data_IF_527384263501
#
_entry.id   IF_527384263501
#
_cell.length_a   1.000
_cell.length_b   1.000
_cell.length_c   1.000
_cell.angle_alpha   90.00
_cell.angle_beta   90.00
_cell.angle_gamma   90.00
#
_symmetry.space_group_name_H-M   'P 1'
#
loop_
_entity.id
_entity.type
_entity.pdbx_description
1 polymer ?
2 non-polymer ?
3 non-polymer ?
4 water ?
#
# COMPACT_ATOMS: atom_id res chain seq x y z
N UNK A 12 -24.47 7.79 20.54
CA UNK A 12 -23.49 8.07 19.45
C UNK A 12 -22.85 6.76 18.94
N UNK A 13 -23.11 6.40 17.68
CA UNK A 13 -22.53 5.19 17.08
C UNK A 13 -22.27 5.31 15.57
N UNK A 14 -21.35 4.47 15.09
CA UNK A 14 -21.00 4.41 13.68
C UNK A 14 -21.26 2.98 13.20
N UNK A 15 -21.26 2.75 11.87
CA UNK A 15 -21.53 1.42 11.34
C UNK A 15 -20.69 0.28 11.93
N UNK A 16 -19.37 0.47 12.03
CA UNK A 16 -18.48 -0.54 12.62
C UNK A 16 -18.28 -0.31 14.13
N UNK A 17 -18.55 -1.34 14.93
CA UNK A 17 -18.20 -1.35 16.35
C UNK A 17 -16.75 -1.82 16.49
N UNK A 18 -15.81 -0.90 16.40
CA UNK A 18 -14.39 -1.26 16.42
C UNK A 18 -14.00 -1.99 17.71
N UNK A 19 -13.02 -2.88 17.60
CA UNK A 19 -12.58 -3.68 18.72
C UNK A 19 -11.69 -2.84 19.63
N UNK A 20 -11.97 -2.92 20.93
CA UNK A 20 -11.12 -2.32 21.96
C UNK A 20 -10.14 -3.38 22.45
N UNK A 21 -8.93 -2.98 22.81
CA UNK A 21 -7.92 -3.96 23.22
C UNK A 21 -8.32 -4.75 24.49
N UNK A 22 -9.22 -4.19 25.30
CA UNK A 22 -9.73 -4.89 26.48
C UNK A 22 -10.71 -6.02 26.10
N UNK A 23 -11.34 -5.89 24.93
CA UNK A 23 -12.35 -6.85 24.47
C UNK A 23 -11.74 -8.09 23.82
N UNK A 24 -10.50 -7.98 23.37
CA UNK A 24 -9.87 -9.00 22.52
C UNK A 24 -9.85 -10.40 23.12
N UNK A 25 -9.67 -10.51 24.44
CA UNK A 25 -9.58 -11.80 25.11
C UNK A 25 -10.89 -12.60 25.08
N UNK A 26 -12.00 -11.88 24.93
CA UNK A 26 -13.33 -12.51 24.88
C UNK A 26 -13.72 -13.02 23.49
N UNK A 27 -12.90 -12.75 22.49
CA UNK A 27 -13.17 -13.22 21.12
C UNK A 27 -12.42 -14.52 20.82
N UNK A 28 -13.17 -15.59 20.59
CA UNK A 28 -12.61 -16.88 20.24
C UNK A 28 -12.76 -17.13 18.73
N UNK A 29 -11.68 -16.89 17.99
CA UNK A 29 -11.66 -17.09 16.54
C UNK A 29 -11.75 -18.57 16.18
N UNK A 30 -11.32 -19.45 17.09
CA UNK A 30 -11.40 -20.89 16.87
C UNK A 30 -12.85 -21.38 16.69
N UNK A 31 -13.81 -20.69 17.29
CA UNK A 31 -15.21 -21.03 17.13
C UNK A 31 -15.77 -20.71 15.74
N UNK A 33 -16.65 -19.42 11.74
CA UNK A 33 -16.53 -19.65 10.30
C UNK A 33 -15.80 -18.46 9.67
N UNK A 34 -15.38 -18.62 8.42
CA UNK A 34 -14.62 -17.57 7.72
C UNK A 34 -15.45 -16.28 7.64
N UNK A 35 -16.74 -16.43 7.37
CA UNK A 35 -17.65 -15.30 7.31
C UNK A 35 -17.68 -14.54 8.64
N UNK A 36 -17.74 -15.27 9.75
CA UNK A 36 -17.79 -14.63 11.07
C UNK A 36 -16.44 -14.03 11.43
N UNK A 37 -15.37 -14.67 10.99
CA UNK A 37 -14.02 -14.10 11.17
C UNK A 37 -13.88 -12.75 10.48
N UNK A 38 -14.41 -12.63 9.26
CA UNK A 38 -14.30 -11.39 8.50
C UNK A 38 -15.05 -10.21 9.17
N UNK A 39 -16.09 -10.53 9.92
CA UNK A 39 -16.75 -9.50 10.72
C UNK A 39 -15.83 -9.01 11.84
N UNK A 40 -14.99 -9.90 12.37
CA UNK A 40 -13.96 -9.49 13.34
C UNK A 40 -12.84 -8.70 12.66
N UNK A 41 -12.37 -9.13 11.48
CA UNK A 41 -11.27 -8.43 10.80
C UNK A 41 -11.70 -6.99 10.48
N UNK A 42 -12.95 -6.85 10.03
CA UNK A 42 -13.54 -5.55 9.74
C UNK A 42 -13.54 -4.66 10.98
N UNK A 43 -13.68 -5.23 12.17
CA UNK A 43 -13.77 -4.43 13.40
C UNK A 43 -12.43 -4.06 14.03
N UNK A 44 -11.35 -4.63 13.49
CA UNK A 44 -10.02 -4.20 13.86
C UNK A 44 -9.84 -2.78 13.36
N UNK A 45 -9.47 -1.83 14.27
CA UNK A 45 -9.19 -0.49 13.80
C UNK A 45 -7.84 -0.46 13.09
N UNK A 46 -7.86 -0.47 11.76
CA UNK A 46 -6.66 -0.70 10.96
C UNK A 46 -5.95 0.58 10.52
N UNK A 47 -4.63 0.54 10.57
CA UNK A 47 -3.77 1.61 10.10
C UNK A 47 -2.93 1.02 8.98
N UNK A 48 -3.18 1.47 7.75
CA UNK A 48 -2.55 0.89 6.57
C UNK A 48 -1.58 1.90 5.98
N UNK A 49 -0.34 1.45 5.78
CA UNK A 49 0.75 2.33 5.35
C UNK A 49 1.15 2.15 3.89
N UNK A 50 0.76 1.04 3.27
CA UNK A 50 1.25 0.69 1.93
C UNK A 50 0.12 0.19 1.03
N UNK A 51 -0.55 1.15 0.39
CA UNK A 51 -1.55 0.85 -0.61
C UNK A 51 -1.40 1.83 -1.76
N UNK A 52 -1.27 1.30 -2.97
CA UNK A 52 -1.14 2.10 -4.17
C UNK A 52 -2.52 2.52 -4.64
N UNK A 53 -2.87 3.79 -4.42
CA UNK A 53 -4.17 4.33 -4.82
C UNK A 53 -4.42 4.12 -6.31
N UNK A 54 -3.39 4.33 -7.14
CA UNK A 54 -3.54 4.15 -8.59
C UNK A 54 -3.82 2.71 -9.03
N UNK A 55 -3.65 1.74 -8.14
CA UNK A 55 -4.04 0.35 -8.41
C UNK A 55 -4.95 -0.21 -7.31
N UNK A 56 -5.72 0.68 -6.70
CA UNK A 56 -6.63 0.30 -5.64
C UNK A 56 -8.06 0.44 -6.13
N UNK A 57 -8.70 -0.69 -6.45
CA UNK A 57 -10.07 -0.69 -6.90
C UNK A 57 -10.72 -2.06 -6.81
N UNK A 58 -12.04 -2.08 -6.90
CA UNK A 58 -12.80 -3.32 -6.92
C UNK A 58 -12.93 -3.80 -8.36
N UNK A 59 -13.29 -5.07 -8.53
CA UNK A 59 -13.55 -5.65 -9.85
C UNK A 59 -14.65 -4.87 -10.55
N UNK A 60 -15.74 -4.62 -9.82
CA UNK A 60 -16.87 -3.87 -10.34
C UNK A 60 -16.45 -2.49 -10.86
N UNK A 61 -15.70 -1.74 -10.05
CA UNK A 61 -15.22 -0.43 -10.49
C UNK A 61 -14.35 -0.50 -11.74
N UNK A 62 -13.43 -1.47 -11.77
CA UNK A 62 -12.51 -1.59 -12.90
C UNK A 62 -13.26 -1.85 -14.20
N UNK A 63 -14.19 -2.80 -14.18
CA UNK A 63 -14.92 -3.16 -15.40
C UNK A 63 -15.80 -2.00 -15.89
N UNK A 64 -16.36 -1.23 -14.96
CA UNK A 64 -17.15 -0.05 -15.30
C UNK A 64 -16.34 0.94 -16.13
N UNK A 65 -15.09 1.16 -15.70
CA UNK A 65 -14.16 2.04 -16.42
C UNK A 65 -13.91 1.54 -17.84
N UNK A 66 -13.59 0.26 -17.97
CA UNK A 66 -13.29 -0.34 -19.25
C UNK A 66 -14.49 -0.20 -20.21
N UNK A 67 -15.69 -0.24 -19.66
CA UNK A 67 -16.89 -0.14 -20.48
C UNK A 67 -17.36 1.29 -20.71
N UNK A 68 -17.12 2.17 -19.74
CA UNK A 68 -17.35 3.60 -19.92
C UNK A 68 -16.64 4.13 -21.18
N UNK A 69 -15.39 3.69 -21.38
CA UNK A 69 -14.59 4.13 -22.51
C UNK A 69 -14.50 3.08 -23.62
N UNK A 70 -15.43 2.11 -23.61
CA UNK A 70 -15.56 1.09 -24.65
C UNK A 70 -14.22 0.48 -25.08
N UNK A 71 -13.43 0.06 -24.09
CA UNK A 71 -12.05 -0.37 -24.32
C UNK A 71 -11.91 -1.85 -24.72
N UNK A 72 -12.82 -2.70 -24.24
CA UNK A 72 -12.76 -4.13 -24.59
C UNK A 72 -14.14 -4.69 -24.96
N UNK A 73 -14.69 -4.23 -26.10
CA UNK A 73 -16.04 -4.61 -26.54
C UNK A 73 -16.22 -6.10 -26.81
N UNK A 74 -15.15 -6.76 -27.23
CA UNK A 74 -15.19 -8.19 -27.55
C UNK A 74 -14.89 -9.09 -26.36
N UNK A 75 -14.66 -8.51 -25.19
CA UNK A 75 -14.39 -9.29 -23.98
C UNK A 75 -15.57 -9.21 -23.00
N UNK A 76 -15.82 -10.32 -22.30
CA UNK A 76 -16.79 -10.35 -21.20
C UNK A 76 -16.16 -9.71 -19.97
N UNK A 77 -16.99 -9.48 -18.93
CA UNK A 77 -16.53 -8.90 -17.65
C UNK A 77 -15.41 -9.74 -17.03
N UNK A 78 -15.59 -11.05 -16.99
CA UNK A 78 -14.58 -11.97 -16.45
C UNK A 78 -13.30 -11.97 -17.29
N UNK A 79 -13.45 -11.97 -18.62
CA UNK A 79 -12.31 -11.92 -19.53
C UNK A 79 -11.51 -10.63 -19.39
N UNK A 80 -12.22 -9.53 -19.06
CA UNK A 80 -11.57 -8.26 -18.79
C UNK A 80 -10.62 -8.38 -17.59
N UNK A 81 -11.12 -8.99 -16.51
CA UNK A 81 -10.34 -9.14 -15.27
C UNK A 81 -9.11 -10.02 -15.47
N UNK A 82 -9.26 -11.09 -16.24
CA UNK A 82 -8.14 -11.99 -16.57
C UNK A 82 -7.10 -11.26 -17.42
N UNK A 83 -7.58 -10.46 -18.39
CA UNK A 83 -6.70 -9.76 -19.31
C UNK A 83 -5.87 -8.66 -18.65
N UNK A 84 -6.47 -7.95 -17.70
CA UNK A 84 -5.85 -6.74 -17.14
C UNK A 84 -5.18 -6.92 -15.78
N UNK A 85 -5.71 -7.82 -14.96
CA UNK A 85 -5.35 -7.87 -13.54
C UNK A 85 -4.50 -9.10 -13.18
N UNK A 86 -4.21 -9.26 -11.89
CA UNK A 86 -3.21 -10.20 -11.41
C UNK A 86 -3.77 -11.07 -10.28
N UNK A 87 -5.08 -11.30 -10.30
CA UNK A 87 -5.77 -12.02 -9.22
C UNK A 87 -5.32 -13.48 -9.09
N UNK A 88 -4.92 -14.09 -10.19
CA UNK A 88 -4.38 -15.45 -10.16
C UNK A 88 -2.87 -15.47 -9.95
N UNK A 89 -2.27 -14.30 -9.78
CA UNK A 89 -0.84 -14.18 -9.59
C UNK A 89 -0.07 -14.33 -10.87
N UNK A 90 1.25 -14.41 -10.74
CA UNK A 90 2.14 -14.62 -11.87
C UNK A 90 3.50 -15.10 -11.39
N UNK A 91 4.50 -14.95 -12.24
CA UNK A 91 5.80 -15.57 -12.01
C UNK A 91 6.77 -14.67 -11.25
N UNK A 92 6.55 -13.36 -11.29
CA UNK A 92 7.51 -12.40 -10.74
C UNK A 92 6.98 -10.98 -10.59
N UNK A 93 7.79 -10.15 -9.93
CA UNK A 93 7.56 -8.71 -9.86
C UNK A 93 7.60 -8.10 -11.26
N UNK A 94 8.54 -8.56 -12.09
CA UNK A 94 8.61 -8.12 -13.49
C UNK A 94 7.32 -8.33 -14.26
N UNK A 95 6.67 -9.47 -14.05
CA UNK A 95 5.40 -9.77 -14.74
C UNK A 95 4.26 -8.89 -14.22
N UNK A 96 4.26 -8.62 -12.91
CA UNK A 96 3.31 -7.70 -12.30
C UNK A 96 3.40 -6.28 -12.90
N UNK A 97 4.63 -5.80 -13.05
CA UNK A 97 4.89 -4.44 -13.54
C UNK A 97 4.39 -4.25 -14.96
N UNK A 98 4.56 -5.27 -15.81
CA UNK A 98 4.05 -5.20 -17.18
C UNK A 98 2.52 -5.25 -17.21
N UNK A 99 1.94 -6.03 -16.31
CA UNK A 99 0.48 -6.15 -16.24
C UNK A 99 -0.14 -4.82 -15.79
N UNK A 100 0.50 -4.19 -14.79
CA UNK A 100 0.06 -2.89 -14.27
C UNK A 100 0.03 -1.81 -15.34
N UNK A 101 0.99 -1.86 -16.26
CA UNK A 101 1.08 -0.94 -17.41
C UNK A 101 -0.17 -0.98 -18.31
N UNK A 102 -0.75 -2.18 -18.48
CA UNK A 102 -1.99 -2.35 -19.24
C UNK A 102 -3.19 -1.71 -18.54
N UNK A 103 -3.21 -1.80 -17.21
CA UNK A 103 -4.28 -1.22 -16.40
C UNK A 103 -4.38 0.30 -16.59
N UNK A 104 -3.26 0.95 -16.89
CA UNK A 104 -3.25 2.39 -17.16
C UNK A 104 -4.17 2.84 -18.31
N UNK A 105 -4.74 1.86 -19.05
CA UNK A 105 -5.83 2.11 -20.00
C UNK A 105 -7.01 2.88 -19.38
N UNK A 106 -7.25 2.72 -18.09
CA UNK A 106 -8.38 3.38 -17.43
C UNK A 106 -8.08 4.83 -17.00
N UNK A 107 -6.83 5.27 -17.11
CA UNK A 107 -6.48 6.65 -16.75
C UNK A 107 -6.74 7.60 -17.92
N UNK A 108 -7.99 7.56 -18.40
CA UNK A 108 -8.41 8.26 -19.61
C UNK A 108 -8.53 9.77 -19.42
N UNK A 109 -9.01 10.17 -18.24
CA UNK A 109 -9.28 11.57 -17.95
C UNK A 109 -9.26 11.82 -16.45
N UNK A 110 -9.41 13.08 -16.07
CA UNK A 110 -9.32 13.48 -14.67
C UNK A 110 -10.58 13.14 -13.86
N UNK A 111 -11.70 12.89 -14.54
CA UNK A 111 -12.94 12.50 -13.88
C UNK A 111 -12.87 11.07 -13.34
N UNK A 112 -12.33 10.15 -14.13
CA UNK A 112 -12.21 8.74 -13.70
C UNK A 112 -11.20 8.60 -12.56
N UNK A 113 -10.15 9.43 -12.60
CA UNK A 113 -9.12 9.46 -11.57
C UNK A 113 -9.68 9.94 -10.21
N UNK A 114 -10.50 10.99 -10.25
CA UNK A 114 -11.19 11.47 -9.06
C UNK A 114 -12.13 10.41 -8.51
N UNK A 115 -12.91 9.78 -9.38
CA UNK A 115 -13.82 8.71 -8.97
C UNK A 115 -13.08 7.54 -8.38
N UNK A 116 -11.96 7.17 -9.00
CA UNK A 116 -11.14 6.09 -8.48
C UNK A 116 -10.74 6.44 -7.05
N UNK A 117 -10.21 7.63 -6.85
CA UNK A 117 -9.81 8.10 -5.52
C UNK A 117 -10.96 8.02 -4.52
N UNK A 118 -12.14 8.46 -4.94
CA UNK A 118 -13.29 8.51 -4.05
C UNK A 118 -13.68 7.12 -3.61
N UNK A 119 -13.81 6.21 -4.57
CA UNK A 119 -14.18 4.84 -4.29
C UNK A 119 -13.10 4.12 -3.50
N UNK A 120 -11.82 4.45 -3.74
CA UNK A 120 -10.72 3.86 -2.98
C UNK A 120 -10.81 4.19 -1.48
N UNK A 121 -11.02 5.46 -1.17
CA UNK A 121 -11.21 5.89 0.21
C UNK A 121 -12.45 5.28 0.83
N UNK A 122 -13.58 5.33 0.12
CA UNK A 122 -14.83 4.84 0.70
C UNK A 122 -14.75 3.38 1.07
N UNK A 123 -14.16 2.55 0.21
CA UNK A 123 -14.07 1.12 0.51
C UNK A 123 -13.15 0.81 1.69
N UNK A 124 -12.07 1.57 1.86
CA UNK A 124 -11.21 1.41 3.05
C UNK A 124 -12.00 1.73 4.32
N UNK A 125 -12.81 2.79 4.27
CA UNK A 125 -13.74 3.11 5.36
C UNK A 125 -14.67 1.94 5.66
N UNK A 126 -15.30 1.40 4.63
CA UNK A 126 -16.21 0.27 4.80
C UNK A 126 -15.49 -0.93 5.43
N UNK A 127 -14.24 -1.11 5.05
CA UNK A 127 -13.43 -2.24 5.52
C UNK A 127 -12.91 -2.08 6.95
N UNK A 128 -13.05 -0.89 7.54
CA UNK A 128 -12.60 -0.62 8.91
C UNK A 128 -11.18 -0.09 9.01
N UNK A 129 -10.71 0.57 7.96
CA UNK A 129 -9.43 1.28 8.02
C UNK A 129 -9.71 2.65 8.65
N UNK A 130 -8.96 2.98 9.69
CA UNK A 130 -9.15 4.28 10.36
C UNK A 130 -8.00 5.25 10.02
N UNK A 131 -6.82 4.71 9.69
CA UNK A 131 -5.67 5.51 9.26
C UNK A 131 -5.16 4.99 7.92
N UNK A 133 -2.62 5.68 4.69
CA UNK A 133 -1.59 6.31 3.89
C UNK A 133 -1.64 5.72 2.49
N UNK A 134 -2.29 6.43 1.58
CA UNK A 134 -2.27 6.09 0.16
C UNK A 134 -1.00 6.64 -0.50
N UNK A 135 -0.54 5.95 -1.53
CA UNK A 135 0.56 6.44 -2.35
C UNK A 135 0.19 6.27 -3.82
N UNK A 136 0.69 7.17 -4.66
CA UNK A 136 0.54 7.02 -6.10
C UNK A 136 1.72 7.58 -6.89
N UNK A 137 1.80 7.18 -8.15
CA UNK A 137 2.85 7.62 -9.06
C UNK A 137 2.28 8.57 -10.12
N UNK A 138 2.62 9.87 -10.03
CA UNK A 138 2.20 10.83 -11.05
C UNK A 138 2.53 10.35 -12.46
N UNK A 139 3.78 9.94 -12.67
CA UNK A 139 4.24 9.55 -14.00
C UNK A 139 3.53 8.29 -14.49
N UNK A 140 3.25 7.36 -13.57
CA UNK A 140 2.54 6.14 -13.92
C UNK A 140 1.09 6.39 -14.36
N UNK A 141 0.43 7.32 -13.69
CA UNK A 141 -0.94 7.68 -14.04
C UNK A 141 -0.97 8.50 -15.34
N UNK A 142 0.07 9.28 -15.57
CA UNK A 142 0.09 10.28 -16.65
C UNK A 142 0.42 9.77 -18.06
N UNK A 143 1.18 8.68 -18.15
CA UNK A 143 1.83 8.33 -19.44
C UNK A 143 0.90 7.83 -20.53
N UNK A 144 -0.08 7.00 -20.19
CA UNK A 144 -0.90 6.33 -21.20
C UNK A 144 -1.62 7.33 -22.11
N UNK A 145 -2.27 8.32 -21.49
CA UNK A 145 -3.01 9.35 -22.23
C UNK A 145 -2.34 10.74 -22.18
N UNK A 146 -1.09 10.80 -21.74
CA UNK A 146 -0.30 12.04 -21.79
C UNK A 146 -0.93 13.14 -20.95
N UNK A 147 -1.34 12.78 -19.73
CA UNK A 147 -2.03 13.71 -18.86
C UNK A 147 -1.07 14.65 -18.14
N UNK A 148 -1.65 15.69 -17.54
CA UNK A 148 -0.90 16.69 -16.78
C UNK A 148 -0.89 16.24 -15.32
N UNK A 149 0.30 16.04 -14.79
CA UNK A 149 0.47 15.54 -13.40
C UNK A 149 -0.08 16.52 -12.36
N UNK A 150 -0.04 17.81 -12.68
CA UNK A 150 -0.69 18.83 -11.84
C UNK A 150 -2.19 18.57 -11.72
N UNK A 151 -2.82 18.19 -12.83
CA UNK A 151 -4.27 17.94 -12.86
C UNK A 151 -4.65 16.56 -12.32
N UNK A 152 -3.77 15.58 -12.54
CA UNK A 152 -3.91 14.26 -11.91
C UNK A 152 -3.99 14.44 -10.39
N UNK A 153 -3.02 15.17 -9.85
CA UNK A 153 -2.93 15.42 -8.40
C UNK A 153 -4.14 16.15 -7.86
N UNK A 154 -4.58 17.15 -8.62
CA UNK A 154 -5.76 17.92 -8.29
C UNK A 154 -6.98 17.01 -8.17
N UNK A 155 -7.11 16.08 -9.10
CA UNK A 155 -8.22 15.14 -9.12
C UNK A 155 -8.20 14.20 -7.90
N UNK A 156 -7.01 13.72 -7.55
CA UNK A 156 -6.85 12.78 -6.43
C UNK A 156 -7.15 13.48 -5.10
N UNK A 157 -6.58 14.66 -4.93
CA UNK A 157 -6.78 15.45 -3.73
C UNK A 157 -8.27 15.80 -3.54
N UNK A 158 -8.91 16.20 -4.64
CA UNK A 158 -10.33 16.55 -4.63
C UNK A 158 -11.21 15.35 -4.26
N UNK A 159 -10.95 14.20 -4.86
CA UNK A 159 -11.71 12.99 -4.59
C UNK A 159 -11.60 12.52 -3.16
N UNK A 160 -10.37 12.50 -2.63
CA UNK A 160 -10.12 12.12 -1.25
C UNK A 160 -10.80 13.08 -0.27
N UNK A 161 -10.64 14.38 -0.50
CA UNK A 161 -11.21 15.41 0.37
C UNK A 161 -12.74 15.33 0.43
N UNK A 162 -13.36 15.11 -0.72
CA UNK A 162 -14.81 15.03 -0.79
C UNK A 162 -15.39 13.87 0.00
N UNK A 163 -14.73 12.71 -0.06
CA UNK A 163 -15.19 11.53 0.67
C UNK A 163 -14.87 11.64 2.17
N UNK A 164 -13.68 12.13 2.48
CA UNK A 164 -13.26 12.33 3.87
C UNK A 164 -14.22 13.29 4.61
N UNK A 165 -14.61 14.37 3.94
CA UNK A 165 -15.56 15.33 4.50
C UNK A 165 -16.97 14.75 4.63
N UNK A 166 -17.42 14.04 3.60
CA UNK A 166 -18.69 13.32 3.68
C UNK A 166 -18.71 12.41 4.89
N UNK A 167 -17.60 11.72 5.13
CA UNK A 167 -17.49 10.76 6.24
C UNK A 167 -17.16 11.38 7.60
N UNK A 168 -17.20 12.72 7.70
CA UNK A 168 -16.88 13.44 8.94
C UNK A 168 -15.52 13.05 9.51
N UNK A 169 -14.55 12.82 8.62
CA UNK A 169 -13.19 12.45 9.00
C UNK A 169 -13.10 11.20 9.91
N UNK A 170 -14.04 10.27 9.77
CA UNK A 170 -13.99 9.02 10.51
C UNK A 170 -12.93 8.07 9.95
N UNK A 171 -12.43 8.38 8.76
CA UNK A 171 -11.19 7.83 8.23
C UNK A 171 -10.26 9.00 7.91
N UNK A 172 -9.00 8.90 8.34
CA UNK A 172 -8.00 9.92 8.03
C UNK A 172 -7.11 9.39 6.94
N UNK A 173 -6.89 10.21 5.91
CA UNK A 173 -6.14 9.79 4.73
C UNK A 173 -4.98 10.74 4.49
N UNK A 174 -3.81 10.18 4.23
CA UNK A 174 -2.64 10.95 3.84
C UNK A 174 -2.09 10.35 2.56
N UNK A 175 -1.19 11.09 1.92
CA UNK A 175 -0.78 10.80 0.56
C UNK A 175 0.75 10.83 0.45
N UNK A 177 4.00 10.31 -2.52
CA UNK A 177 4.35 10.38 -3.93
C UNK A 177 5.34 9.26 -4.23
N UNK A 178 5.10 8.51 -5.31
CA UNK A 178 6.03 7.47 -5.76
C UNK A 178 6.79 7.92 -7.00
N UNK A 179 8.11 7.87 -6.94
CA UNK A 179 8.95 7.90 -8.14
C UNK A 179 9.19 6.44 -8.48
N UNK A 180 8.94 6.03 -9.71
CA UNK A 180 9.00 4.61 -10.05
C UNK A 180 9.79 4.29 -11.32
N UNK A 181 10.12 3.01 -11.45
CA UNK A 181 10.87 2.49 -12.59
C UNK A 181 10.08 1.35 -13.23
N UNK A 182 10.11 1.25 -14.56
CA UNK A 182 9.49 0.15 -15.28
C UNK A 182 8.40 0.51 -16.28
N UNK A 183 8.06 1.79 -16.39
CA UNK A 183 7.05 2.22 -17.36
C UNK A 183 7.55 3.42 -18.19
N UNK A 184 6.88 3.63 -19.32
CA UNK A 184 7.11 4.78 -20.20
C UNK A 184 7.05 6.09 -19.40
N UNK A 185 7.96 7.00 -19.71
CA UNK A 185 7.96 8.32 -19.08
C UNK A 185 8.16 8.27 -17.56
N UNK A 186 8.91 7.28 -17.08
CA UNK A 186 9.31 7.24 -15.68
C UNK A 186 10.44 8.26 -15.45
N UNK A 187 10.47 8.86 -14.26
CA UNK A 187 11.42 9.93 -13.96
C UNK A 187 11.41 10.20 -12.46
N UNK A 188 12.46 9.75 -11.79
CA UNK A 188 12.55 9.84 -10.34
C UNK A 188 12.80 11.30 -9.92
N UNK A 189 13.76 11.94 -10.58
CA UNK A 189 14.06 13.33 -10.32
C UNK A 189 12.79 14.18 -10.40
N UNK A 190 12.07 14.06 -11.52
CA UNK A 190 10.86 14.85 -11.76
C UNK A 190 9.80 14.58 -10.70
N UNK A 191 9.69 13.32 -10.27
CA UNK A 191 8.75 12.93 -9.21
C UNK A 191 9.12 13.56 -7.88
N UNK A 192 10.42 13.57 -7.57
CA UNK A 192 10.95 14.24 -6.39
C UNK A 192 10.62 15.72 -6.39
N UNK A 193 10.83 16.39 -7.52
CA UNK A 193 10.55 17.82 -7.63
C UNK A 193 9.06 18.06 -7.45
N UNK A 194 8.25 17.22 -8.09
CA UNK A 194 6.80 17.31 -7.99
C UNK A 194 6.32 17.10 -6.55
N UNK A 195 6.93 16.14 -5.87
CA UNK A 195 6.62 15.86 -4.49
C UNK A 195 6.88 17.07 -3.57
N UNK A 196 8.03 17.72 -3.75
CA UNK A 196 8.39 18.86 -2.91
C UNK A 196 7.57 20.11 -3.27
N UNK A 197 7.27 20.26 -4.56
CA UNK A 197 6.32 21.28 -5.03
C UNK A 197 4.97 21.15 -4.32
N UNK A 198 4.54 19.92 -4.07
CA UNK A 198 3.26 19.67 -3.42
C UNK A 198 3.44 19.06 -2.04
N UNK A 199 4.47 19.48 -1.30
CA UNK A 199 4.78 18.85 -0.02
C UNK A 199 3.73 19.13 1.07
N UNK A 200 2.91 20.16 0.86
CA UNK A 200 1.74 20.42 1.72
C UNK A 200 0.74 19.24 1.71
N UNK A 201 0.70 18.52 0.58
CA UNK A 201 -0.22 17.40 0.37
C UNK A 201 0.43 16.05 0.57
N UNK A 202 1.76 16.00 0.45
CA UNK A 202 2.48 14.73 0.54
C UNK A 202 3.16 14.58 1.89
N UNK A 203 2.99 13.42 2.52
CA UNK A 203 3.63 13.15 3.80
C UNK A 203 4.87 12.28 3.65
N UNK A 204 5.10 11.74 2.45
CA UNK A 204 6.30 10.94 2.22
C UNK A 204 6.59 10.67 0.76
N UNK A 205 7.77 10.13 0.51
CA UNK A 205 8.27 9.88 -0.84
C UNK A 205 8.82 8.45 -0.96
N UNK A 206 8.54 7.82 -2.10
CA UNK A 206 8.72 6.38 -2.25
C UNK A 206 9.32 6.06 -3.62
N UNK A 207 9.92 4.89 -3.74
CA UNK A 207 10.26 4.33 -5.03
C UNK A 207 9.73 2.92 -5.14
N UNK A 208 9.06 2.64 -6.25
CA UNK A 208 8.50 1.33 -6.52
C UNK A 208 8.70 0.95 -7.97
N UNK A 209 7.94 -0.03 -8.43
CA UNK A 209 8.16 -0.62 -9.75
C UNK A 209 9.29 -1.63 -9.68
N UNK A 210 10.15 -1.66 -10.69
CA UNK A 210 11.32 -2.55 -10.64
C UNK A 210 12.19 -2.17 -9.45
N UNK A 211 12.67 -3.20 -8.73
CA UNK A 211 13.52 -2.96 -7.56
C UNK A 211 14.96 -2.68 -8.00
N UNK A 212 15.38 -1.43 -7.85
CA UNK A 212 16.72 -1.00 -8.23
C UNK A 212 17.48 -0.56 -6.99
N UNK A 213 18.81 -0.65 -7.04
CA UNK A 213 19.66 -0.11 -5.99
C UNK A 213 19.64 1.41 -6.04
N UNK A 214 19.03 2.02 -5.02
CA UNK A 214 18.73 3.43 -5.06
C UNK A 214 19.88 4.33 -4.59
N UNK A 215 21.03 3.74 -4.24
CA UNK A 215 22.21 4.55 -3.90
C UNK A 215 22.64 5.40 -5.09
N UNK A 216 22.34 4.93 -6.30
CA UNK A 216 22.63 5.71 -7.50
C UNK A 216 21.75 6.95 -7.65
N UNK A 217 20.74 7.10 -6.77
CA UNK A 217 19.95 8.33 -6.69
C UNK A 217 20.10 9.04 -5.33
N UNK A 218 21.23 8.77 -4.65
CA UNK A 218 21.51 9.29 -3.32
C UNK A 218 21.21 10.78 -3.15
N UNK A 219 21.60 11.56 -4.14
CA UNK A 219 21.47 13.00 -4.13
C UNK A 219 20.00 13.42 -4.09
N UNK A 220 19.18 12.76 -4.90
CA UNK A 220 17.75 13.08 -5.01
C UNK A 220 17.02 12.77 -3.70
N UNK A 221 17.31 11.60 -3.14
CA UNK A 221 16.70 11.20 -1.88
C UNK A 221 17.17 12.04 -0.69
N UNK A 222 18.46 12.39 -0.67
CA UNK A 222 18.99 13.29 0.37
C UNK A 222 18.20 14.59 0.37
N UNK A 223 18.05 15.17 -0.82
CA UNK A 223 17.36 16.45 -0.99
C UNK A 223 15.88 16.41 -0.54
N UNK A 224 15.17 15.34 -0.89
CA UNK A 224 13.78 15.18 -0.45
C UNK A 224 13.72 15.01 1.07
N UNK A 225 14.56 14.11 1.60
CA UNK A 225 14.59 13.84 3.04
C UNK A 225 14.95 15.08 3.84
N UNK A 226 16.01 15.75 3.42
CA UNK A 226 16.48 16.97 4.10
C UNK A 226 15.46 18.11 4.04
N UNK A 227 14.53 18.04 3.10
CA UNK A 227 13.44 19.01 3.00
C UNK A 227 12.28 18.72 3.95
N UNK A 228 12.39 17.65 4.74
CA UNK A 228 11.36 17.32 5.72
C UNK A 228 10.30 16.35 5.20
N UNK A 229 10.55 15.74 4.05
CA UNK A 229 9.67 14.68 3.55
C UNK A 229 10.35 13.34 3.82
N UNK A 230 9.82 12.56 4.79
CA UNK A 230 10.43 11.27 5.10
C UNK A 230 10.27 10.25 3.98
N UNK A 231 11.15 9.25 4.00
CA UNK A 231 11.24 8.27 2.93
C UNK A 231 10.79 6.87 3.39
N UNK A 232 10.06 6.20 2.51
CA UNK A 232 9.78 4.77 2.62
C UNK A 232 9.83 4.23 1.20
N UNK A 233 10.80 3.36 0.91
CA UNK A 233 10.98 2.87 -0.46
C UNK A 233 10.82 1.37 -0.49
N UNK A 234 10.45 0.86 -1.67
CA UNK A 234 10.39 -0.58 -1.91
C UNK A 234 11.82 -1.13 -1.92
N UNK A 235 12.08 -2.11 -1.07
CA UNK A 235 13.38 -2.76 -0.96
C UNK A 235 13.21 -4.10 -0.27
N UNK A 236 13.97 -5.10 -0.70
CA UNK A 236 13.91 -6.43 -0.09
C UNK A 236 12.64 -7.19 -0.40
N UNK A 237 12.07 -6.93 -1.57
CA UNK A 237 10.86 -7.60 -2.03
C UNK A 237 11.19 -8.68 -3.04
N UNK A 238 11.96 -8.30 -4.07
CA UNK A 238 12.19 -9.17 -5.22
C UNK A 238 13.26 -10.23 -4.91
N UNK A 239 12.82 -11.48 -4.81
CA UNK A 239 13.69 -12.58 -4.39
C UNK A 239 14.65 -13.08 -5.47
N UNK A 240 14.51 -12.58 -6.70
CA UNK A 240 15.35 -13.00 -7.81
C UNK A 240 16.68 -12.23 -7.84
N UNK A 241 16.74 -11.13 -7.10
CA UNK A 241 17.96 -10.33 -7.01
C UNK A 241 19.07 -11.14 -6.33
N UNK A 242 20.31 -11.07 -6.84
CA UNK A 242 21.40 -11.96 -6.42
C UNK A 242 22.03 -11.63 -5.07
N UNK A 243 21.57 -10.55 -4.43
CA UNK A 243 22.06 -10.15 -3.11
C UNK A 243 21.05 -9.21 -2.46
N UNK A 244 21.41 -8.63 -1.31
CA UNK A 244 20.52 -7.74 -0.58
C UNK A 244 20.99 -6.28 -0.57
N UNK A 245 21.69 -5.88 -1.63
CA UNK A 245 22.25 -4.52 -1.74
C UNK A 245 21.23 -3.40 -1.67
N UNK A 246 20.04 -3.65 -2.21
CA UNK A 246 18.98 -2.64 -2.22
C UNK A 246 18.51 -2.30 -0.80
N UNK A 247 18.45 -3.31 0.06
CA UNK A 247 18.13 -3.12 1.47
C UNK A 247 19.19 -2.33 2.21
N UNK A 248 20.46 -2.64 1.98
CA UNK A 248 21.55 -1.90 2.64
C UNK A 248 21.57 -0.43 2.20
N UNK A 249 21.29 -0.18 0.92
CA UNK A 249 21.26 1.19 0.41
C UNK A 249 20.05 1.97 0.92
N UNK A 250 18.91 1.31 0.99
CA UNK A 250 17.72 1.94 1.57
C UNK A 250 18.00 2.39 2.99
N UNK A 251 18.56 1.50 3.80
CA UNK A 251 18.77 1.76 5.22
C UNK A 251 19.93 2.72 5.44
N UNK A 252 21.08 2.45 4.83
CA UNK A 252 22.33 3.18 5.11
C UNK A 252 22.53 4.45 4.28
N UNK A 253 22.08 4.43 3.02
CA UNK A 253 22.29 5.59 2.13
C UNK A 253 21.05 6.49 2.13
N UNK A 254 19.88 5.91 1.85
CA UNK A 254 18.63 6.69 1.85
C UNK A 254 18.13 7.06 3.25
N UNK A 255 18.55 6.33 4.27
CA UNK A 255 18.15 6.62 5.65
C UNK A 255 16.62 6.66 5.80
N UNK A 256 15.99 5.62 5.28
CA UNK A 256 14.53 5.51 5.29
C UNK A 256 14.03 5.26 6.70
N UNK A 257 12.81 5.72 6.96
CA UNK A 257 12.15 5.46 8.25
C UNK A 257 11.34 4.16 8.21
N UNK A 258 10.87 3.80 7.03
CA UNK A 258 10.12 2.56 6.79
C UNK A 258 10.57 1.93 5.48
N UNK A 259 10.31 0.64 5.31
CA UNK A 259 10.65 -0.05 4.05
C UNK A 259 9.40 -0.73 3.50
N UNK A 260 9.13 -0.50 2.21
CA UNK A 260 8.06 -1.18 1.49
C UNK A 260 8.45 -2.63 1.24
N UNK A 261 7.62 -3.54 1.74
CA UNK A 261 7.92 -4.98 1.81
C UNK A 261 9.04 -5.29 2.80
N UNK A 262 10.30 -5.26 2.35
CA UNK A 262 11.42 -5.58 3.23
C UNK A 262 11.49 -7.01 3.75
N UNK A 263 10.75 -7.92 3.13
CA UNK A 263 10.65 -9.30 3.64
C UNK A 263 11.98 -10.07 3.58
N UNK A 264 12.86 -9.70 2.66
CA UNK A 264 14.14 -10.39 2.54
C UNK A 264 15.13 -10.04 3.67
N UNK A 265 14.80 -9.01 4.45
CA UNK A 265 15.49 -8.71 5.71
C UNK A 265 15.64 -9.96 6.56
N UNK A 266 14.64 -10.85 6.49
CA UNK A 266 14.63 -12.11 7.22
C UNK A 266 15.79 -13.05 6.91
N UNK A 267 16.44 -12.86 5.76
CA UNK A 267 17.56 -13.69 5.33
C UNK A 267 18.92 -13.27 5.91
N UNK A 268 18.95 -12.18 6.67
CA UNK A 268 20.21 -11.66 7.23
C UNK A 268 20.03 -11.18 8.65
N UNK A 269 20.79 -11.77 9.57
CA UNK A 269 20.75 -11.36 10.97
C UNK A 269 21.30 -9.94 11.13
N UNK A 270 22.27 -9.56 10.30
CA UNK A 270 22.80 -8.20 10.32
C UNK A 270 21.72 -7.18 10.01
N UNK A 271 20.93 -7.45 8.97
CA UNK A 271 19.86 -6.53 8.56
C UNK A 271 18.69 -6.51 9.56
N UNK A 272 18.37 -7.67 10.11
CA UNK A 272 17.38 -7.77 11.19
C UNK A 272 17.78 -6.88 12.36
N UNK A 273 19.03 -7.02 12.81
CA UNK A 273 19.56 -6.21 13.92
C UNK A 273 19.57 -4.71 13.57
N UNK A 275 17.64 -3.05 11.32
CA UNK A 275 16.31 -2.43 11.23
C UNK A 275 15.69 -2.25 12.61
N UNK A 276 15.88 -3.23 13.49
CA UNK A 276 15.45 -3.11 14.88
C UNK A 276 16.15 -1.93 15.57
N UNK A 277 17.47 -1.84 15.39
CA UNK A 277 18.27 -0.78 16.02
C UNK A 277 17.85 0.62 15.57
N UNK A 278 17.50 0.75 14.30
CA UNK A 278 17.09 2.04 13.73
C UNK A 278 15.58 2.30 13.81
N UNK A 279 14.83 1.39 14.45
CA UNK A 279 13.38 1.52 14.58
C UNK A 279 12.67 1.70 13.22
N UNK A 280 13.14 0.94 12.23
CA UNK A 280 12.54 0.93 10.91
C UNK A 280 11.39 -0.10 10.91
N UNK A 281 10.28 0.26 10.25
CA UNK A 281 9.13 -0.64 10.12
C UNK A 281 9.03 -1.17 8.71
N UNK A 282 8.78 -2.49 8.60
CA UNK A 282 8.62 -3.16 7.32
C UNK A 282 7.13 -3.20 6.98
N UNK A 283 6.77 -2.61 5.84
CA UNK A 283 5.39 -2.55 5.40
C UNK A 283 5.10 -3.84 4.62
N UNK A 284 4.69 -4.87 5.36
CA UNK A 284 4.51 -6.19 4.77
C UNK A 284 3.17 -6.30 4.04
N UNK A 285 3.24 -6.88 2.85
CA UNK A 285 2.10 -7.06 1.96
C UNK A 285 2.02 -8.55 1.61
N UNK A 286 1.40 -9.34 2.49
CA UNK A 286 1.43 -10.82 2.40
C UNK A 286 0.91 -11.43 1.09
N UNK A 287 -0.30 -11.06 0.70
CA UNK A 287 -0.90 -11.61 -0.52
C UNK A 287 -0.08 -11.21 -1.75
N UNK A 288 0.38 -9.96 -1.80
CA UNK A 288 1.21 -9.51 -2.91
C UNK A 288 2.44 -10.41 -3.06
N UNK A 289 3.12 -10.68 -1.96
CA UNK A 289 4.34 -11.48 -1.99
C UNK A 289 4.10 -12.88 -2.56
N UNK A 290 3.01 -13.50 -2.12
CA UNK A 290 2.66 -14.84 -2.55
C UNK A 290 2.26 -14.87 -4.02
N UNK A 291 1.40 -13.93 -4.44
CA UNK A 291 0.94 -13.88 -5.83
C UNK A 291 2.08 -13.58 -6.80
N UNK A 292 3.09 -12.84 -6.33
CA UNK A 292 4.24 -12.48 -7.15
C UNK A 292 5.41 -13.45 -7.00
N UNK A 293 5.22 -14.48 -6.17
CA UNK A 293 6.23 -15.51 -5.89
C UNK A 293 7.52 -14.97 -5.24
N UNK A 294 7.34 -13.93 -4.43
CA UNK A 294 8.41 -13.41 -3.57
C UNK A 294 8.38 -14.07 -2.20
N UNK A 295 7.32 -14.86 -1.96
CA UNK A 295 7.29 -15.82 -0.87
C UNK A 295 6.81 -17.13 -1.47
N UNK A 296 7.38 -18.24 -1.03
CA UNK A 296 7.05 -19.56 -1.59
C UNK A 296 5.59 -19.91 -1.34
N UNK A 297 5.10 -19.55 -0.16
CA UNK A 297 3.71 -19.75 0.21
C UNK A 297 3.40 -18.90 1.44
N UNK A 299 2.17 -20.13 4.29
CA UNK A 299 2.73 -20.94 5.39
C UNK A 299 4.19 -20.60 5.68
N UNK A 300 4.92 -20.19 4.64
CA UNK A 300 6.34 -19.86 4.76
C UNK A 300 6.64 -18.37 4.56
N UNK A 301 5.63 -17.51 4.69
CA UNK A 301 5.86 -16.09 4.54
C UNK A 301 6.75 -15.56 5.66
N UNK A 302 7.82 -14.81 5.31
CA UNK A 302 8.79 -14.29 6.29
C UNK A 302 8.27 -13.43 7.46
N UNK A 303 7.07 -12.88 7.34
CA UNK A 303 6.50 -12.01 8.38
C UNK A 303 6.51 -12.68 9.76
N UNK A 304 6.25 -13.99 9.79
CA UNK A 304 6.24 -14.71 11.06
C UNK A 304 7.63 -14.70 11.71
N UNK A 305 8.67 -15.05 10.96
CA UNK A 305 10.05 -15.01 11.46
C UNK A 305 10.43 -13.60 11.88
N UNK A 306 10.09 -12.63 11.03
CA UNK A 306 10.36 -11.22 11.33
C UNK A 306 9.63 -10.75 12.59
N UNK A 307 8.35 -11.10 12.73
CA UNK A 307 7.58 -10.74 13.93
C UNK A 307 8.19 -11.35 15.18
N UNK A 308 8.50 -12.64 15.11
CA UNK A 308 9.15 -13.36 16.20
C UNK A 308 10.55 -12.82 16.52
N UNK A 309 11.25 -12.30 15.50
CA UNK A 309 12.59 -11.75 15.71
C UNK A 309 12.57 -10.37 16.38
N UNK A 310 11.39 -9.78 16.56
CA UNK A 310 11.26 -8.49 17.25
C UNK A 310 11.29 -7.28 16.32
N UNK A 311 11.27 -7.55 15.01
CA UNK A 311 11.20 -6.48 14.00
C UNK A 311 9.78 -5.89 13.95
N UNK A 312 9.69 -4.57 13.81
CA UNK A 312 8.39 -3.92 13.63
C UNK A 312 7.88 -4.14 12.21
N UNK A 313 6.68 -4.69 12.12
CA UNK A 313 6.04 -5.01 10.84
C UNK A 313 4.58 -4.58 10.90
N UNK A 314 4.02 -4.22 9.75
CA UNK A 314 2.59 -3.93 9.67
C UNK A 314 1.96 -4.66 8.46
N UNK A 315 0.63 -4.73 8.46
CA UNK A 315 -0.11 -5.44 7.45
C UNK A 315 -0.68 -4.43 6.47
N UNK A 316 -0.48 -4.70 5.18
CA UNK A 316 -0.90 -3.81 4.12
C UNK A 316 -1.44 -4.63 2.96
N UNK A 317 -2.25 -4.01 2.10
CA UNK A 317 -2.89 -4.70 0.98
C UNK A 317 -2.18 -4.49 -0.35
N UNK A 318 -1.41 -3.40 -0.46
CA UNK A 318 -0.58 -3.13 -1.62
C UNK A 318 -1.40 -2.65 -2.83
N UNK A 319 -2.07 -3.57 -3.53
CA UNK A 319 -2.81 -3.27 -4.77
C UNK A 319 -4.12 -4.06 -4.81
N UNK A 320 -5.13 -3.63 -4.03
CA UNK A 320 -6.44 -4.28 -4.03
C UNK A 320 -7.03 -4.49 -5.42
N UNK A 321 -6.75 -3.56 -6.33
CA UNK A 321 -7.20 -3.64 -7.70
C UNK A 321 -6.52 -4.71 -8.53
N UNK A 323 -4.96 -7.39 -7.38
CA UNK A 323 -5.14 -8.72 -6.77
C UNK A 323 -6.61 -9.07 -6.48
N UNK A 324 -7.52 -8.13 -6.71
CA UNK A 324 -8.95 -8.29 -6.42
C UNK A 324 -9.15 -8.78 -5.00
N UNK A 325 -8.43 -8.14 -4.09
CA UNK A 325 -8.49 -8.41 -2.68
C UNK A 325 -8.70 -7.10 -1.95
N UNK A 326 -8.86 -7.19 -0.63
CA UNK A 326 -8.87 -6.01 0.23
C UNK A 326 -8.07 -6.32 1.50
N UNK A 327 -7.85 -5.30 2.31
CA UNK A 327 -6.99 -5.40 3.50
C UNK A 327 -7.40 -6.57 4.42
N UNK A 328 -8.69 -6.80 4.59
CA UNK A 328 -9.18 -7.85 5.50
C UNK A 328 -8.80 -9.28 5.04
N UNK A 329 -8.61 -9.45 3.73
CA UNK A 329 -8.06 -10.70 3.19
C UNK A 329 -6.64 -10.99 3.68
N UNK A 330 -5.78 -9.96 3.70
CA UNK A 330 -4.41 -10.11 4.17
C UNK A 330 -4.41 -10.53 5.65
N UNK A 331 -5.33 -9.97 6.42
CA UNK A 331 -5.55 -10.37 7.82
C UNK A 331 -5.97 -11.83 7.94
N UNK A 332 -7.00 -12.21 7.18
CA UNK A 332 -7.46 -13.60 7.13
C UNK A 332 -6.30 -14.57 6.86
N UNK A 333 -5.48 -14.26 5.87
CA UNK A 333 -4.39 -15.15 5.46
C UNK A 333 -3.33 -15.32 6.55
N UNK A 334 -3.02 -14.25 7.26
CA UNK A 334 -2.05 -14.31 8.36
C UNK A 334 -2.57 -15.15 9.53
N UNK A 335 -3.85 -14.96 9.87
CA UNK A 335 -4.51 -15.79 10.89
C UNK A 335 -4.51 -17.26 10.51
N UNK A 336 -5.02 -17.58 9.32
CA UNK A 336 -5.27 -18.98 8.94
C UNK A 336 -3.97 -19.75 8.70
N UNK A 337 -3.03 -19.12 8.00
CA UNK A 337 -1.80 -19.79 7.59
C UNK A 337 -0.67 -19.65 8.62
N UNK A 338 -0.61 -18.55 9.34
CA UNK A 338 0.51 -18.30 10.25
C UNK A 338 0.12 -18.05 11.71
N UNK A 339 -1.14 -18.33 12.06
CA UNK A 339 -1.59 -18.29 13.47
C UNK A 339 -1.38 -16.93 14.16
N UNK A 340 -1.45 -15.83 13.41
CA UNK A 340 -1.41 -14.51 14.01
C UNK A 340 -2.69 -14.28 14.81
N UNK A 341 -2.58 -13.58 15.93
CA UNK A 341 -3.71 -13.34 16.83
C UNK A 341 -4.23 -11.91 16.75
N UNK A 342 -5.38 -11.67 17.38
CA UNK A 342 -5.94 -10.32 17.47
C UNK A 342 -4.99 -9.40 18.19
N UNK A 343 -4.35 -9.91 19.24
CA UNK A 343 -3.36 -9.15 19.98
C UNK A 343 -2.19 -8.74 19.08
N UNK A 344 -1.71 -9.65 18.24
CA UNK A 344 -0.64 -9.34 17.29
C UNK A 344 -1.11 -8.24 16.36
N UNK A 345 -2.30 -8.42 15.79
CA UNK A 345 -2.86 -7.46 14.83
C UNK A 345 -3.03 -6.07 15.44
N UNK A 347 -1.30 -4.88 18.03
CA UNK A 347 0.07 -4.41 18.24
C UNK A 347 0.66 -3.83 16.96
N UNK A 349 -0.87 -2.68 14.32
CA UNK A 349 -1.58 -1.45 13.95
C UNK A 349 -1.15 -0.26 14.80
N UNK A 350 -0.79 -0.50 16.06
CA UNK A 350 -0.28 0.59 16.89
C UNK A 350 1.11 1.03 16.43
N UNK A 351 1.98 0.06 16.12
CA UNK A 351 3.24 0.34 15.46
C UNK A 351 3.05 1.17 14.18
N UNK A 352 2.16 0.69 13.31
CA UNK A 352 1.79 1.42 12.10
C UNK A 352 1.43 2.88 12.42
N UNK A 353 0.62 3.08 13.45
CA UNK A 353 0.24 4.43 13.86
C UNK A 353 1.47 5.24 14.26
N UNK A 354 2.35 4.64 15.05
CA UNK A 354 3.52 5.31 15.57
C UNK A 354 4.45 5.75 14.45
N UNK A 355 4.56 4.91 13.43
CA UNK A 355 5.48 5.11 12.30
C UNK A 355 4.87 5.81 11.09
N UNK A 356 3.57 6.07 11.14
CA UNK A 356 2.88 6.81 10.09
C UNK A 356 3.47 8.21 9.95
N UNK A 357 3.51 8.68 8.70
CA UNK A 357 4.01 10.02 8.39
C UNK A 357 2.97 11.12 8.57
N UNK A 359 0.33 13.82 10.31
CA UNK A 359 0.53 14.86 11.33
C UNK A 359 0.27 14.27 12.72
N UNK A 360 1.17 14.54 13.65
CA UNK A 360 1.13 13.95 14.98
C UNK A 360 -0.14 14.34 15.76
N UNK A 361 -0.64 15.56 15.54
CA UNK A 361 -1.89 15.98 16.16
C UNK A 361 -3.05 15.06 15.78
N UNK A 362 -3.11 14.69 14.50
CA UNK A 362 -4.17 13.80 14.01
C UNK A 362 -3.95 12.39 14.56
N UNK A 363 -2.71 11.93 14.51
CA UNK A 363 -2.38 10.59 14.97
C UNK A 363 -2.69 10.36 16.45
N UNK A 364 -2.50 11.39 17.27
CA UNK A 364 -2.80 11.30 18.71
C UNK A 364 -4.29 11.12 19.00
N UNK A 365 -5.12 11.78 18.21
CA UNK A 365 -6.57 11.63 18.34
C UNK A 365 -7.00 10.22 17.97
N UNK A 366 -6.38 9.66 16.93
CA UNK A 366 -6.68 8.28 16.50
C UNK A 366 -6.25 7.31 17.59
N UNK A 367 -5.07 7.55 18.15
CA UNK A 367 -4.55 6.73 19.26
C UNK A 367 -5.51 6.74 20.43
N UNK A 368 -5.95 7.93 20.86
CA UNK A 368 -6.89 8.05 21.98
C UNK A 368 -8.26 7.44 21.66
N UNK A 369 -8.66 7.50 20.39
CA UNK A 369 -9.97 7.00 19.97
C UNK A 369 -10.04 5.47 19.87
N UNK A 370 -8.98 4.84 19.38
CA UNK A 370 -8.98 3.39 19.12
C UNK A 370 -8.00 2.55 19.95
N UNK A 371 -6.88 3.14 20.36
CA UNK A 371 -5.81 2.38 21.02
C UNK A 371 -5.58 2.83 22.47
#
# INVERSE_FOLDING_TARGET
>A
XAHHHHHHXNILQEPIDFLKKEELKNIDLSQXSKKERYKIWKRIPKCELHCHLDLCFSADFFVSCIRKYNLQPNLSDEEVLDYYLFAKGGKSLGEFVEKAIKVADIFHDYEVIEDLAKHAVFNKYKEGVVLXEFRYSPTFVAFKYNLDIELIHQAIVKGIKEVVELLDHKIHVALXCIGDTGHEAANIKASADFCLKHKADFVGFDHGGHEVDLKEYKEIFDYVRESGVPLSVHAGEDVTLPNLNTLYSAIQVLKVERIGHGIRVAESQELIDXVKEKNILLEVCPISNVLLKNAKSXDTHPIRQLYDAGVKVSVNSDDPGXFLTNINDDYEELYTHLNFTLEDFXKXNEWALEKSFXDSNIKDKIKNLYF
#
